data_IF_438478389762
#
_entry.id   IF_438478389762
#
_cell.length_a   1.000
_cell.length_b   1.000
_cell.length_c   1.000
_cell.angle_alpha   90.00
_cell.angle_beta   90.00
_cell.angle_gamma   90.00
#
_symmetry.space_group_name_H-M   'P 1'
#
loop_
_entity.id
_entity.type
_entity.pdbx_description
1 polymer ?
#
# COMPACT_ATOMS: atom_id res chain seq x y z
N UNK A 1 -17.16 2.42 -6.79
CA UNK A 1 -15.87 3.16 -7.23
C UNK A 1 -14.74 2.97 -8.62
N UNK A 2 -14.42 3.60 -9.15
CA UNK A 2 -13.59 3.41 -10.69
C UNK A 2 -11.69 3.14 -10.16
N UNK A 3 -11.42 2.20 -11.12
CA UNK A 3 -9.89 2.34 -10.75
C UNK A 3 -9.87 3.72 -11.69
N UNK A 4 -8.15 3.89 -11.08
CA UNK A 4 -7.62 5.29 -11.60
C UNK A 4 -6.11 4.73 -12.41
N UNK A 5 -5.77 5.93 -13.14
CA UNK A 5 -4.66 6.09 -13.46
C UNK A 5 -3.65 7.36 -13.67
N UNK A 6 -2.12 7.21 -13.61
CA UNK A 6 -1.39 8.56 -13.63
C UNK A 6 -0.92 8.38 -14.87
N UNK A 7 0.00 9.06 -15.62
CA UNK A 7 0.84 9.46 -16.53
C UNK A 7 2.08 9.91 -15.87
N UNK A 8 3.27 8.86 -16.36
CA UNK A 8 4.57 9.22 -15.68
C UNK A 8 5.21 9.17 -17.08
N UNK A 9 6.29 10.17 -17.03
CA UNK A 9 7.41 10.68 -18.29
C UNK A 9 8.20 9.19 -18.65
N UNK A 10 8.03 9.04 -19.60
CA UNK A 10 8.90 7.72 -20.12
C UNK A 10 10.36 8.00 -20.42
N UNK A 11 11.27 7.28 -19.86
CA UNK A 11 13.16 7.41 -20.19
C UNK A 11 13.19 6.71 -21.26
N UNK A 12 12.80 6.27 -22.16
CA UNK A 12 13.06 5.41 -23.31
C UNK A 12 13.03 5.89 -24.59
N UNK A 13 12.91 7.40 -24.88
CA UNK A 13 12.61 7.86 -26.01
C UNK A 13 13.18 9.31 -25.89
N UNK A 14 14.05 9.35 -27.32
CA UNK A 14 14.70 11.08 -27.06
C UNK A 14 13.31 12.08 -27.34
N UNK A 15 12.06 11.45 -26.96
CA UNK A 15 11.20 12.66 -27.30
C UNK A 15 10.65 12.63 -26.12
N UNK A 16 10.61 14.28 -25.18
CA UNK A 16 10.23 14.77 -23.94
C UNK A 16 8.64 14.97 -24.13
N UNK A 17 8.24 14.68 -25.17
CA UNK A 17 6.36 14.55 -24.41
C UNK A 17 5.80 13.12 -24.57
N UNK A 18 6.41 11.81 -24.36
CA UNK A 18 6.58 10.63 -24.27
C UNK A 18 6.00 10.35 -22.77
N UNK A 19 4.65 9.98 -22.68
CA UNK A 19 4.42 9.46 -21.29
C UNK A 19 3.76 7.55 -21.46
N UNK A 20 3.98 7.37 -20.40
CA UNK A 20 3.08 5.84 -20.04
C UNK A 20 2.57 6.10 -18.76
N UNK A 21 1.09 5.28 -19.06
CA UNK A 21 0.00 5.13 -18.02
C UNK A 21 0.14 4.02 -16.57
N UNK A 22 0.21 3.68 -15.62
CA UNK A 22 -0.01 3.00 -14.09
C UNK A 22 -0.93 3.38 -13.57
N UNK A 23 -2.14 2.64 -14.06
CA UNK A 23 -3.04 1.98 -12.97
C UNK A 23 -2.60 2.12 -11.82
N UNK A 24 -3.52 3.12 -10.83
CA UNK A 24 -3.50 3.27 -9.31
C UNK A 24 -4.20 2.36 -8.90
N UNK A 25 -4.05 1.19 -8.14
CA UNK A 25 -5.02 0.51 -7.19
C UNK A 25 -5.59 1.11 -5.53
N UNK A 26 -6.55 1.21 -5.64
CA UNK A 26 -7.27 1.82 -4.44
C UNK A 26 -6.75 1.14 -3.18
N UNK A 27 -7.21 0.04 -2.52
CA UNK A 27 -6.78 -0.41 -1.68
C UNK A 27 -6.29 -2.18 -2.17
N UNK A 28 -6.39 -3.35 -0.89
CA UNK A 28 -6.16 -4.49 -1.23
C UNK A 28 -7.09 -5.23 -0.67
N UNK A 29 -7.64 -5.75 -1.61
CA UNK A 29 -8.93 -7.09 -0.88
C UNK A 29 -8.63 -8.17 -0.83
N UNK A 30 -8.87 -9.07 0.29
CA UNK A 30 -7.85 -10.23 0.45
C UNK A 30 -9.37 -11.31 0.32
N UNK A 31 -8.76 -12.34 0.75
CA UNK A 31 -9.58 -13.79 0.89
C UNK A 31 -11.16 -13.19 1.72
N UNK A 32 -10.74 -12.81 2.73
CA UNK A 32 -11.67 -12.74 3.78
C UNK A 32 -12.73 -11.59 3.69
N UNK A 33 -12.16 -10.52 2.57
CA UNK A 33 -12.93 -9.36 2.63
C UNK A 33 -13.83 -9.76 1.34
N UNK A 34 -13.41 -10.50 0.59
CA UNK A 34 -14.18 -10.89 -0.65
C UNK A 34 -15.65 -11.89 0.12
N UNK A 35 -14.74 -13.23 0.51
CA UNK A 35 -16.09 -13.69 1.76
C UNK A 35 -16.98 -13.16 2.68
N UNK A 36 -16.76 -11.85 3.15
CA UNK A 36 -17.83 -11.00 3.84
C UNK A 36 -18.39 -10.55 2.50
N UNK A 37 -18.37 -9.84 1.34
CA UNK A 37 -18.65 -9.27 0.32
C UNK A 37 -20.21 -10.24 0.08
N UNK A 38 -19.37 -11.91 -0.31
CA UNK A 38 -20.20 -12.56 -0.29
C UNK A 38 -21.67 -12.97 0.44
N UNK A 39 -21.15 -13.03 1.84
CA UNK A 39 -22.15 -12.79 2.74
C UNK A 39 -23.12 -11.70 2.76
N UNK A 40 -22.95 -10.79 2.56
CA UNK A 40 -23.60 -9.14 2.05
C UNK A 40 -24.79 -9.33 1.22
N UNK A 41 -24.22 -9.90 -0.12
CA UNK A 41 -25.05 -10.41 -1.14
C UNK A 41 -25.99 -11.63 -1.12
N UNK A 42 -26.47 -12.29 0.43
CA UNK A 42 -27.42 -12.77 0.76
C UNK A 42 -27.03 -14.48 0.53
N UNK A 43 -25.79 -14.78 0.71
CA UNK A 43 -25.54 -16.45 0.83
C UNK A 43 -26.14 -16.98 1.70
N UNK A 44 -26.73 -18.39 1.56
CA UNK A 44 -27.54 -19.16 2.26
C UNK A 44 -26.83 -20.27 3.31
N UNK A 45 -25.58 -19.94 2.83
CA UNK A 45 -24.15 -20.29 4.21
C UNK A 45 -23.85 -19.44 4.65
N UNK A 46 -23.37 -20.19 6.01
CA UNK A 46 -22.61 -19.08 6.97
C UNK A 46 -21.08 -18.86 6.77
N UNK A 47 -20.44 -17.95 7.35
CA UNK A 47 -19.13 -17.04 6.37
C UNK A 47 -18.04 -18.53 7.01
N UNK A 48 -18.61 -19.23 8.05
CA UNK A 48 -17.18 -20.32 8.27
C UNK A 48 -17.77 -21.70 7.17
N UNK A 49 -19.17 -21.96 6.88
CA UNK A 49 -18.82 -23.11 5.81
C UNK A 49 -18.35 -22.40 4.60
N UNK A 50 -18.67 -21.31 4.17
CA UNK A 50 -17.80 -20.77 3.05
C UNK A 50 -16.44 -21.16 2.68
N UNK A 51 -15.66 -19.91 3.99
CA UNK A 51 -14.08 -19.93 4.32
C UNK A 51 -13.99 -21.62 3.87
N UNK A 52 -14.50 -22.56 4.79
CA UNK A 52 -14.08 -24.02 4.67
C UNK A 52 -14.00 -24.46 3.12
N UNK A 53 -15.25 -24.15 2.51
CA UNK A 53 -15.39 -24.33 1.31
C UNK A 53 -14.18 -24.11 -0.02
N UNK A 54 -14.06 -22.74 0.47
CA UNK A 54 -12.91 -21.84 -0.54
C UNK A 54 -12.24 -22.74 -0.07
N UNK A 55 -11.34 -22.91 1.42
CA UNK A 55 -10.47 -23.48 1.35
C UNK A 55 -9.66 -24.96 0.68
N UNK A 56 -11.17 -25.78 0.85
CA UNK A 56 -10.99 -27.01 -0.19
C UNK A 56 -11.10 -26.81 -1.37
N UNK A 57 -11.63 -25.93 -2.14
CA UNK A 57 -11.53 -25.66 -3.17
C UNK A 57 -9.62 -25.31 -3.66
N UNK A 58 -9.17 -24.38 -2.92
CA UNK A 58 -7.86 -24.06 -2.82
C UNK A 58 -6.53 -25.07 -2.61
N UNK A 59 -7.26 -26.11 -1.57
CA UNK A 59 -6.19 -27.31 -1.50
C UNK A 59 -6.14 -28.10 -2.59
N UNK A 60 -7.46 -28.42 -3.60
CA UNK A 60 -7.74 -28.96 -4.55
C UNK A 60 -7.06 -28.88 -5.71
N UNK A 61 -6.96 -27.46 -5.81
CA UNK A 61 -5.97 -26.85 -7.32
C UNK A 61 -4.73 -26.94 -6.50
N UNK A 62 -4.23 -26.77 -5.52
CA UNK A 62 -2.61 -26.81 -5.03
C UNK A 62 -2.28 -29.04 -4.90
N UNK A 63 -3.27 -29.43 -5.03
CA UNK A 63 -2.94 -30.88 -4.98
C UNK A 63 -2.76 -31.56 -7.01
N UNK A 64 -3.56 -31.03 -7.05
CA UNK A 64 -3.75 -31.22 -8.57
C UNK A 64 -2.44 -30.20 -9.58
N UNK A 65 -2.18 -29.33 -9.21
CA UNK A 65 -1.30 -28.43 -9.54
C UNK A 65 0.18 -29.36 -9.39
N UNK A 66 0.33 -29.78 -8.23
CA UNK A 66 1.61 -30.69 -7.66
C UNK A 66 1.51 -31.82 -8.43
N UNK A 67 0.68 -32.32 -8.95
CA UNK A 67 0.26 -33.79 -9.36
C UNK A 67 0.55 -33.43 -10.95
N UNK A 68 1.53 -31.97 -11.58
CA UNK A 68 1.67 -31.77 -13.22
C UNK A 68 0.45 -31.71 -13.83
N UNK A 69 -0.78 -31.61 -13.65
CA UNK A 69 -1.13 -30.88 -14.06
C UNK A 69 -1.79 -29.42 -14.22
N UNK A 70 -2.23 -28.78 -15.40
CA UNK A 70 -2.56 -27.49 -15.84
C UNK A 70 -3.60 -27.43 -15.25
N UNK A 71 -3.93 -26.35 -14.53
CA UNK A 71 -5.26 -26.01 -13.63
C UNK A 71 -5.98 -24.69 -14.34
N UNK A 72 -6.70 -24.50 -15.41
CA UNK A 72 -7.51 -23.79 -15.22
C UNK A 72 -9.02 -23.26 -14.78
N UNK A 73 -9.28 -22.49 -14.03
CA UNK A 73 -10.30 -21.76 -13.34
C UNK A 73 -10.98 -20.94 -14.02
N UNK A 74 -12.03 -20.30 -13.43
CA UNK A 74 -12.56 -18.97 -14.32
C UNK A 74 -11.96 -17.77 -14.49
N UNK A 75 -10.64 -17.51 -13.18
CA UNK A 75 -10.09 -15.98 -12.92
C UNK A 75 -8.88 -16.44 -13.22
N UNK A 76 -8.26 -17.91 -13.40
CA UNK A 76 -6.74 -18.04 -13.09
C UNK A 76 -6.73 -19.37 -13.63
N UNK A 77 -5.35 -19.23 -14.02
CA UNK A 77 -4.74 -20.39 -14.56
C UNK A 77 -3.07 -20.63 -14.41
N UNK A 78 -2.89 -22.07 -13.78
CA UNK A 78 -2.43 -22.19 -12.31
C UNK A 78 -1.03 -23.41 -13.12
N UNK A 79 -0.11 -23.00 -13.88
CA UNK A 79 0.91 -24.49 -13.73
C UNK A 79 2.46 -23.95 -13.30
N UNK A 80 3.52 -24.67 -13.56
CA UNK A 80 4.90 -24.65 -12.92
C UNK A 80 5.87 -25.00 -14.10
N UNK A 81 7.06 -24.11 -14.13
CA UNK A 81 8.22 -24.92 -15.41
C UNK A 81 9.42 -24.96 -14.03
N UNK A 82 10.19 -25.50 -14.77
CA UNK A 82 11.65 -25.95 -14.39
C UNK A 82 12.52 -25.13 -15.13
N UNK A 83 13.46 -24.03 -14.23
CA UNK A 83 14.36 -23.38 -14.70
C UNK A 83 15.43 -23.45 -14.24
N UNK A 84 17.28 -23.38 -15.15
CA UNK A 84 18.20 -23.97 -14.90
C UNK A 84 18.38 -24.32 -16.26
N UNK A 85 19.81 -25.28 -16.15
CA UNK A 85 20.05 -25.86 -17.28
C UNK A 85 21.13 -27.10 -17.61
N UNK A 86 20.12 -28.14 -17.98
CA UNK A 86 20.39 -29.36 -18.24
C UNK A 86 22.13 -29.93 -19.26
N UNK A 87 22.80 -31.04 -18.48
CA UNK A 87 23.93 -30.84 -19.30
C UNK A 87 24.20 -32.30 -20.05
N UNK A 88 22.77 -32.97 -20.34
CA UNK A 88 22.80 -33.86 -21.19
C UNK A 88 21.23 -34.22 -21.03
N UNK A 89 20.99 -35.58 -21.94
CA UNK A 89 19.71 -36.39 -22.12
C UNK A 89 19.40 -37.30 -20.39
N UNK A 90 20.37 -37.51 -20.32
CA UNK A 90 20.37 -38.35 -18.84
C UNK A 90 20.88 -37.66 -17.73
N UNK A 91 20.75 -36.20 -17.72
CA UNK A 91 21.14 -35.36 -16.61
C UNK A 91 19.48 -35.46 -15.56
N UNK A 92 19.77 -34.68 -14.66
CA UNK A 92 18.57 -35.51 -13.59
C UNK A 92 18.11 -33.83 -12.74
N UNK A 93 16.81 -33.90 -12.48
CA UNK A 93 16.45 -32.89 -11.92
C UNK A 93 17.53 -32.75 -10.33
N UNK A 94 17.97 -31.68 -9.94
CA UNK A 94 19.23 -30.98 -9.19
C UNK A 94 18.76 -29.75 -8.31
N UNK A 95 18.34 -30.23 -7.15
CA UNK A 95 17.96 -28.68 -6.54
C UNK A 95 18.85 -27.63 -6.48
N UNK A 96 20.43 -27.64 -6.63
CA UNK A 96 21.26 -26.69 -6.94
C UNK A 96 21.28 -25.98 -8.14
N UNK A 97 21.05 -26.63 -9.55
CA UNK A 97 20.80 -25.68 -10.38
C UNK A 97 19.42 -25.51 -11.08
N UNK A 98 18.39 -26.39 -10.33
CA UNK A 98 17.54 -25.81 -11.18
C UNK A 98 16.29 -25.70 -9.82
N UNK A 99 15.27 -24.92 -10.22
CA UNK A 99 13.78 -24.42 -9.81
C UNK A 99 12.86 -24.78 -10.53
N UNK A 100 12.23 -25.18 -9.68
CA UNK A 100 10.54 -25.30 -10.44
C UNK A 100 10.23 -23.75 -9.42
N UNK A 101 9.71 -22.99 -10.80
CA UNK A 101 8.84 -22.20 -10.45
C UNK A 101 7.33 -21.49 -11.17
N UNK A 102 6.08 -21.33 -9.89
CA UNK A 102 4.92 -21.27 -10.04
C UNK A 102 5.00 -20.25 -11.68
N UNK A 103 3.57 -20.73 -12.24
CA UNK A 103 3.48 -19.87 -13.28
C UNK A 103 1.54 -19.25 -12.90
N UNK A 104 1.46 -18.12 -13.07
CA UNK A 104 -0.40 -17.66 -12.88
C UNK A 104 -0.16 -16.87 -14.10
N UNK A 105 -1.61 -17.22 -14.65
CA UNK A 105 -1.83 -16.75 -16.18
C UNK A 105 -3.70 -16.06 -15.63
N UNK A 106 -3.71 -15.02 -16.10
CA UNK A 106 -5.41 -14.79 -16.28
C UNK A 106 -6.05 -15.60 -16.80
N UNK A 107 -7.32 -16.75 -16.22
CA UNK A 107 -7.96 -17.37 -16.60
C UNK A 107 -9.56 -15.93 -17.50
N UNK A 108 -10.09 -16.83 -18.62
CA UNK A 108 -10.99 -16.63 -19.38
C UNK A 108 -12.16 -15.56 -18.88
N UNK A 109 -12.75 -15.56 -17.93
CA UNK A 109 -13.47 -15.03 -17.07
C UNK A 109 -12.81 -13.61 -16.73
N UNK A 110 -11.45 -13.39 -16.33
CA UNK A 110 -11.30 -12.26 -15.56
C UNK A 110 -10.69 -11.52 -16.88
N UNK A 111 -10.41 -12.06 -18.12
CA UNK A 111 -9.84 -11.39 -19.60
C UNK A 111 -11.40 -10.79 -20.25
N UNK A 112 -12.29 -11.43 -19.94
CA UNK A 112 -13.48 -10.78 -20.68
C UNK A 112 -13.85 -10.36 -19.83
N UNK A 113 -14.05 -9.45 -18.61
CA UNK A 113 -13.75 -8.84 -17.30
C UNK A 113 -13.10 -7.51 -17.70
N UNK A 114 -11.76 -7.48 -18.16
CA UNK A 114 -11.10 -6.65 -18.43
C UNK A 114 -11.32 -6.15 -20.04
N UNK A 115 -11.66 -7.21 -21.16
CA UNK A 115 -12.10 -6.64 -22.39
C UNK A 115 -13.26 -5.91 -22.25
N UNK A 116 -14.42 -6.46 -21.43
CA UNK A 116 -15.67 -5.16 -21.57
C UNK A 116 -15.54 -4.13 -20.85
N UNK A 117 -14.45 -4.13 -20.33
CA UNK A 117 -14.02 -2.31 -20.32
C UNK A 117 -14.11 -2.24 -18.62
N UNK A 118 -12.91 -2.38 -17.77
CA UNK A 118 -13.26 -1.19 -16.58
C UNK A 118 -13.26 -0.24 -16.54
N UNK A 119 -13.59 0.21 -15.84
CA UNK A 119 -14.21 1.95 -15.17
C UNK A 119 -12.57 2.37 -14.93
N UNK A 120 -12.04 3.14 -15.64
CA UNK A 120 -10.47 3.48 -15.17
C UNK A 120 -11.23 4.93 -15.63
N UNK A 121 -10.29 6.13 -14.52
CA UNK A 121 -10.58 7.56 -14.95
C UNK A 121 -9.24 8.07 -14.78
N UNK A 122 -8.77 8.78 -15.52
CA UNK A 122 -7.21 9.73 -15.25
C UNK A 122 -7.48 10.49 -13.74
N UNK A 123 -6.79 10.41 -13.06
CA UNK A 123 -6.12 11.20 -12.26
C UNK A 123 -6.74 12.89 -12.41
N UNK A 124 -7.60 13.36 -11.77
CA UNK A 124 -6.90 14.98 -11.59
C UNK A 124 -5.54 15.30 -11.73
N UNK A 125 -5.35 15.97 -12.06
CA UNK A 125 -4.10 17.00 -12.24
C UNK A 125 -3.24 16.99 -10.70
N UNK A 126 -2.05 16.71 -10.45
CA UNK A 126 -1.52 16.81 -8.79
C UNK A 126 -2.54 18.16 -8.07
N UNK A 127 -3.12 17.48 -7.33
CA UNK A 127 -3.41 18.46 -6.26
C UNK A 127 -2.34 19.07 -5.72
N UNK A 128 -1.56 19.82 -5.24
CA UNK A 128 -0.96 20.24 -4.64
C UNK A 128 -0.60 19.55 -2.90
N UNK A 129 -0.33 19.03 -2.28
CA UNK A 129 -0.63 18.29 -1.00
C UNK A 129 0.86 18.39 -0.39
N UNK A 130 0.61 18.58 1.37
CA UNK A 130 1.79 18.04 2.19
C UNK A 130 2.64 16.93 1.68
N UNK A 131 3.80 16.87 1.21
CA UNK A 131 4.80 14.97 0.81
C UNK A 131 5.76 15.21 1.97
N UNK A 132 5.80 14.40 3.00
CA UNK A 132 6.95 13.93 3.41
C UNK A 132 7.78 12.56 3.24
N UNK A 133 8.85 12.72 3.41
CA UNK A 133 9.88 11.79 2.62
C UNK A 133 11.07 11.08 3.50
N UNK A 134 10.69 11.82 4.65
CA UNK A 134 11.62 11.11 5.63
C UNK A 134 11.35 12.22 7.16
N UNK A 135 12.03 11.35 8.18
CA UNK A 135 11.78 11.81 9.95
C UNK A 135 13.28 11.40 10.27
N UNK A 136 13.48 12.19 11.45
CA UNK A 136 14.77 12.11 12.03
C UNK A 136 14.80 12.64 13.86
N UNK A 137 14.93 11.19 14.70
CA UNK A 137 14.69 11.41 15.72
C UNK A 137 15.89 12.33 16.28
N UNK A 138 15.59 13.91 17.01
CA UNK A 138 16.93 14.35 17.07
C UNK A 138 17.31 14.18 18.71
N UNK A 139 16.97 13.05 19.61
CA UNK A 139 17.62 12.59 20.53
C UNK A 139 18.20 11.66 20.36
N UNK A 140 17.92 10.36 19.42
CA UNK A 140 18.62 9.22 19.45
C UNK A 140 19.79 9.36 17.88
N UNK A 141 19.76 10.25 17.43
CA UNK A 141 20.68 10.62 15.90
C UNK A 141 19.70 10.40 14.73
N UNK A 142 19.92 11.02 13.31
CA UNK A 142 19.28 11.83 12.49
C UNK A 142 18.66 9.85 11.78
N UNK A 143 18.82 8.89 11.98
CA UNK A 143 18.36 7.70 11.48
C UNK A 143 17.32 7.27 11.99
N UNK A 144 16.41 7.25 13.21
CA UNK A 144 15.49 5.86 14.10
C UNK A 144 13.96 6.59 13.66
N UNK A 145 13.51 5.23 13.38
CA UNK A 145 11.96 4.97 13.14
C UNK A 145 11.05 4.84 14.38
N UNK A 146 11.95 5.85 15.48
CA UNK A 146 10.91 5.65 16.90
C UNK A 146 10.93 7.55 17.38
N UNK A 147 9.46 7.17 17.48
CA UNK A 147 9.35 8.56 18.71
C UNK A 147 9.20 8.66 19.52
N UNK A 148 10.29 9.55 20.02
CA UNK A 148 10.42 9.21 22.05
C UNK A 148 9.84 10.91 22.38
N UNK A 149 8.76 10.23 22.97
CA UNK A 149 8.27 11.61 23.80
C UNK A 149 8.72 12.20 24.40
N UNK A 150 8.50 14.02 24.03
CA UNK A 150 9.69 14.62 24.88
C UNK A 150 10.52 15.40 24.53
N UNK A 151 10.80 14.73 23.68
CA UNK A 151 11.99 14.91 22.84
C UNK A 151 11.94 15.20 20.99
N UNK A 152 12.61 16.37 20.68
CA UNK A 152 12.47 16.59 19.22
C UNK A 152 12.34 16.03 18.30
N UNK A 153 11.80 16.25 17.17
CA UNK A 153 12.03 15.31 16.03
C UNK A 153 11.72 16.24 14.58
N UNK A 154 12.29 15.63 13.35
CA UNK A 154 12.12 16.43 12.68
C UNK A 154 11.37 15.82 11.02
N UNK A 155 10.66 16.54 10.36
CA UNK A 155 10.21 15.63 9.05
C UNK A 155 10.66 16.86 8.06
N UNK A 156 11.43 15.79 7.05
CA UNK A 156 11.41 16.54 5.83
C UNK A 156 10.74 16.23 4.91
N UNK A 157 10.83 16.62 3.60
CA UNK A 157 9.82 16.81 2.32
C UNK A 157 9.61 17.87 1.59
N UNK A 158 8.24 18.66 1.24
CA UNK A 158 7.95 18.91 0.34
C UNK A 158 6.89 20.02 0.49
N UNK A 159 6.12 21.37 0.42
CA UNK A 159 4.86 21.84 0.53
C UNK A 159 4.44 21.71 2.27
N UNK A 160 5.44 21.42 3.33
CA UNK A 160 4.84 21.42 4.40
C UNK A 160 4.68 22.22 5.51
N UNK A 161 4.32 23.29 5.04
CA UNK A 161 3.99 24.95 5.35
C UNK A 161 2.38 24.56 6.15
N UNK A 162 1.86 24.79 7.18
CA UNK A 162 0.38 25.09 7.23
C UNK A 162 -0.11 26.27 8.20
N UNK A 163 -1.25 27.07 8.45
CA UNK A 163 -2.03 27.60 9.00
C UNK A 163 -1.63 26.86 10.66
N UNK A 164 -1.21 27.64 11.51
CA UNK A 164 -1.41 27.12 12.96
C UNK A 164 -2.98 27.47 13.61
N UNK A 165 -3.15 28.91 13.42
CA UNK A 165 -4.47 29.21 13.63
C UNK A 165 -6.00 28.69 13.08
N UNK A 166 -5.84 28.01 12.19
CA UNK A 166 -6.45 27.06 12.05
C UNK A 166 -6.10 25.31 12.49
N UNK A 167 -7.50 24.95 13.50
CA UNK A 167 -7.56 23.83 14.29
C UNK A 167 -7.67 22.94 13.56
N UNK A 168 -7.77 23.12 11.70
CA UNK A 168 -7.74 21.32 10.82
C UNK A 168 -6.62 21.54 9.93
N UNK A 169 -5.87 22.39 10.31
CA UNK A 169 -4.28 22.27 9.81
C UNK A 169 -2.89 21.73 11.18
N UNK A 170 -1.78 21.47 10.66
CA UNK A 170 -1.07 20.78 11.53
C UNK A 170 -0.34 19.42 11.39
N UNK A 171 0.59 19.16 11.95
CA UNK A 171 1.10 18.39 11.97
C UNK A 171 0.29 17.30 12.98
N UNK A 172 -0.09 15.81 12.91
CA UNK A 172 -0.75 15.01 13.67
C UNK A 172 -0.26 13.92 13.56
N UNK A 173 -0.44 12.73 14.50
CA UNK A 173 0.00 11.56 15.12
C UNK A 173 -0.58 10.54 15.41
N UNK A 174 -0.62 9.86 14.28
CA UNK A 174 -2.46 8.93 14.22
C UNK A 174 -1.65 7.75 14.46
N UNK A 175 -2.29 6.74 15.52
CA UNK A 175 -2.17 5.93 16.12
C UNK A 175 -2.72 4.76 14.50
N UNK A 176 -1.78 3.57 14.40
CA UNK A 176 -1.70 2.52 14.05
C UNK A 176 -2.18 1.52 14.42
N UNK A 177 -3.09 0.57 13.75
CA UNK A 177 -3.09 -0.74 14.37
C UNK A 177 -2.29 -2.40 13.97
N UNK A 178 -1.98 -2.86 14.15
CA UNK A 178 -1.23 -4.06 13.64
C UNK A 178 -1.41 -4.73 12.43
N UNK A 179 -2.23 -4.12 11.56
CA UNK A 179 -2.76 -4.51 10.04
C UNK A 179 -2.04 -2.90 9.19
N UNK A 180 -1.34 -1.76 10.16
CA UNK A 180 -0.89 -1.15 9.11
C UNK A 180 -2.19 0.43 8.72
N UNK A 181 -3.66 -0.16 9.72
CA UNK A 181 -4.62 0.69 9.47
C UNK A 181 -4.69 1.97 10.13
N UNK A 182 -4.38 3.32 9.58
CA UNK A 182 -4.46 4.47 10.95
C UNK A 182 -6.17 4.92 11.31
N UNK A 183 -6.00 5.24 12.46
CA UNK A 183 -7.06 5.59 13.36
C UNK A 183 -7.01 6.78 13.27
N UNK A 184 -7.54 7.95 12.54
CA UNK A 184 -7.86 9.19 12.31
C UNK A 184 -8.69 9.83 13.68
N UNK A 185 -9.69 8.87 14.15
CA UNK A 185 -10.48 9.39 15.49
C UNK A 185 -9.63 9.64 16.80
N UNK A 186 -8.14 8.85 16.84
CA UNK A 186 -7.56 8.89 17.93
C UNK A 186 -6.17 10.02 17.71
N UNK A 187 -6.14 10.81 16.29
CA UNK A 187 -5.24 11.56 15.90
C UNK A 187 -4.94 12.38 17.11
N UNK A 188 -3.62 12.17 17.31
CA UNK A 188 -3.11 13.42 18.16
C UNK A 188 -2.30 14.64 17.78
N UNK A 189 -2.91 15.76 17.89
CA UNK A 189 -2.59 17.21 17.02
C UNK A 189 -0.72 17.20 18.10
N UNK A 190 -0.05 17.60 17.22
CA UNK A 190 1.45 18.37 17.54
C UNK A 190 1.33 20.04 17.84
N UNK A 191 1.39 20.02 18.54
CA UNK A 191 1.35 22.07 19.42
C UNK A 191 2.82 22.66 19.47
N UNK A 192 3.69 22.03 20.39
CA UNK A 192 4.75 22.08 20.08
C UNK A 192 6.05 22.58 18.71
N UNK A 193 6.56 23.58 17.79
CA UNK A 193 7.38 23.70 16.88
C UNK A 193 8.60 24.70 17.08
N UNK A 194 9.81 24.33 16.69
CA UNK A 194 11.04 24.88 16.94
C UNK A 194 10.77 25.60 15.47
N UNK A 195 10.35 24.62 14.39
CA UNK A 195 10.49 25.51 12.62
C UNK A 195 9.40 24.62 12.11
N UNK A 196 8.64 25.64 11.20
CA UNK A 196 8.25 25.05 10.10
C UNK A 196 8.54 26.06 8.86
N UNK A 197 8.91 24.82 8.06
CA UNK A 197 9.11 25.80 6.86
C UNK A 197 8.57 24.62 5.48
N UNK A 198 8.59 24.92 4.26
CA UNK A 198 7.99 24.65 3.13
C UNK A 198 8.89 22.86 2.98
N UNK A 199 10.10 22.90 3.45
CA UNK A 199 10.60 21.77 3.19
C UNK A 199 11.10 20.91 4.47
N UNK A 200 10.72 21.56 5.64
CA UNK A 200 11.09 20.94 7.09
C UNK A 200 10.34 21.69 8.20
N UNK A 201 9.82 20.41 8.93
CA UNK A 201 9.29 20.89 10.19
C UNK A 201 10.06 20.39 11.83
N UNK A 202 10.45 21.48 12.29
CA UNK A 202 10.82 20.30 13.80
C UNK A 202 10.07 21.00 14.65
N UNK A 203 10.07 20.01 15.60
CA UNK A 203 8.70 20.00 16.30
C UNK A 203 8.91 19.06 17.92
N UNK A 204 8.45 19.16 18.35
CA UNK A 204 8.39 18.52 20.13
C UNK A 204 7.54 17.18 20.39
N UNK A 205 7.97 15.93 20.41
CA UNK A 205 6.74 14.97 20.04
C UNK A 205 5.58 14.75 21.80
N UNK A 206 4.65 15.04 21.41
CA UNK A 206 3.68 15.28 22.73
C UNK A 206 4.66 13.88 23.91
N UNK A 207 4.08 14.27 24.94
CA UNK A 207 4.33 13.28 26.13
C UNK A 207 3.26 12.87 26.32
N UNK A 208 1.95 12.57 26.51
CA UNK A 208 0.96 11.75 26.09
C UNK A 208 1.08 10.89 25.65
N UNK A 209 1.52 10.47 24.58
CA UNK A 209 1.63 9.14 23.61
C UNK A 209 2.11 8.19 24.36
N UNK A 210 0.69 6.73 23.78
CA UNK A 210 1.40 5.25 25.23
C UNK A 210 2.15 4.88 24.03
N UNK A 211 2.67 3.64 24.29
CA UNK A 211 3.48 2.67 23.45
C UNK A 211 2.39 2.27 22.26
N UNK A 212 3.27 1.65 21.05
CA UNK A 212 2.33 1.71 19.79
C UNK A 212 2.98 2.19 18.70
N UNK A 213 2.34 1.86 17.91
CA UNK A 213 2.49 2.55 16.11
C UNK A 213 1.82 3.26 15.49
N UNK A 214 2.71 4.54 15.08
CA UNK A 214 1.80 5.54 14.85
C UNK A 214 2.61 6.16 13.23
N UNK A 215 1.23 7.08 12.36
CA UNK A 215 2.23 7.73 11.43
C UNK A 215 2.11 9.22 11.60
N UNK A 216 2.78 9.81 10.98
CA UNK A 216 2.72 11.47 11.07
C UNK A 216 2.00 12.16 9.55
N UNK A 217 1.24 12.62 10.18
CA UNK A 217 0.17 13.09 9.03
C UNK A 217 0.81 14.92 8.87
N UNK A 218 0.40 15.61 7.80
CA UNK A 218 0.53 16.93 8.01
C UNK A 218 -0.63 17.37 6.93
N UNK A 219 -1.25 18.23 7.94
CA UNK A 219 -2.58 18.53 7.11
C UNK A 219 -2.51 19.96 6.73
N UNK A 220 -2.58 20.79 5.41
CA UNK A 220 -2.75 21.70 5.00
C UNK A 220 -3.95 22.37 4.38
N UNK A 221 -4.08 23.54 3.93
CA UNK A 221 -5.34 24.24 3.03
C UNK A 221 -4.21 24.62 2.01
N UNK A 222 -4.68 24.92 0.58
CA UNK A 222 -4.11 25.33 0.05
C UNK A 222 -5.55 26.02 -1.32
N UNK A 223 -5.24 26.87 -2.02
CA UNK A 223 -5.94 27.97 -2.75
C UNK A 223 -7.44 27.15 -2.74
N UNK A 224 -9.03 27.64 -1.84
CA UNK A 224 -9.87 27.51 -2.31
C UNK A 224 -10.18 26.45 -1.01
N UNK A 225 -9.54 26.65 0.02
CA UNK A 225 -9.80 26.21 1.15
C UNK A 225 -10.29 24.56 1.40
N UNK A 226 -9.90 24.00 0.33
CA UNK A 226 -9.70 22.23 0.26
C UNK A 226 -8.21 21.99 1.43
N UNK A 227 -9.02 21.46 2.37
CA UNK A 227 -7.73 20.59 3.18
C UNK A 227 -7.11 19.23 2.68
N UNK A 228 -5.89 19.46 2.97
CA UNK A 228 -4.94 18.60 2.20
C UNK A 228 -4.24 17.38 3.13
N UNK A 229 -3.80 16.53 2.83
CA UNK A 229 -3.25 16.03 4.01
C UNK A 229 -2.28 14.75 3.06
N UNK A 230 -0.63 15.29 3.40
CA UNK A 230 0.29 14.28 3.10
C UNK A 230 0.62 13.58 4.67
N UNK A 231 1.16 12.23 4.19
CA UNK A 231 1.39 11.08 5.60
C UNK A 231 2.38 10.50 4.98
N UNK A 232 3.32 10.01 6.13
CA UNK A 232 4.84 9.79 6.08
C UNK A 232 4.33 8.46 5.93
N UNK A 233 5.15 7.57 4.86
CA UNK A 233 4.96 6.15 4.41
C UNK A 233 5.80 5.10 5.67
N UNK A 234 6.25 5.54 5.95
CA UNK A 234 7.38 4.77 7.32
C UNK A 234 6.46 5.05 8.22
N UNK A 235 5.67 3.54 9.35
CA UNK A 235 5.47 3.80 10.40
C UNK A 235 6.84 3.64 11.75
N UNK A 236 5.94 4.69 12.50
CA UNK A 236 6.92 5.10 14.04
C UNK A 236 6.53 4.16 14.90
N UNK A 237 7.46 3.70 16.07
CA UNK A 237 7.24 3.22 16.88
C UNK A 237 6.85 4.08 18.28
N UNK A 238 6.26 4.50 19.50
CA UNK A 238 6.54 4.51 20.40
C UNK A 238 7.07 3.63 21.68
N UNK A 239 7.95 3.25 22.51
CA UNK A 239 8.35 2.25 22.91
C UNK A 239 7.89 2.67 24.78
#
# INVERSE_FOLDING_TARGET
MSSSYKLYKSNYSNDDNQYYAKVQHHEVMTEEDIIDMMMLNGSPFSKADTQAIINKYHDTINIAAGNGWQVVTRNVRYSFTIKGVFNGPQDQLDSHRHQIVANVLPGPAFKEAVENGVPIAKEAPYKKRPELDGYANLHKGASDAELSPSHNARIFGNQLRFNQDDPLQGLFIVPVDDNGITNHSQAVPVEEFARIAPKEITFRVPDNLGPGLYKLEVRAKYRKSSLRTGQLENVLTVR
#
